data_IF_172030172961
#
_entry.id   IF_172030172961
#
_cell.length_a   1.000
_cell.length_b   1.000
_cell.length_c   1.000
_cell.angle_alpha   90.00
_cell.angle_beta   90.00
_cell.angle_gamma   90.00
#
_symmetry.space_group_name_H-M   'P 1'
#
loop_
_entity.id
_entity.type
_entity.pdbx_description
1 polymer ?
#
# COMPACT_ATOMS: atom_id res chain seq x y z
N UNK A 1 -2.91 2.92 -10.13
CA UNK A 1 -2.11 1.33 -9.67
C UNK A 1 -2.74 0.03 -9.70
N UNK A 2 -1.92 -0.25 -10.49
CA UNK A 2 -2.76 -1.59 -11.97
C UNK A 2 -3.58 -2.57 -10.00
N UNK A 3 -3.23 -3.02 -9.31
CA UNK A 3 -3.78 -3.55 -8.48
C UNK A 3 -4.63 -3.10 -8.03
N UNK A 4 -4.53 -1.56 -7.15
CA UNK A 4 -5.68 -1.25 -6.53
C UNK A 4 -6.67 -0.68 -7.30
N UNK A 5 -6.42 -0.46 -9.13
CA UNK A 5 -7.37 0.18 -9.97
C UNK A 5 -8.39 -0.86 -10.13
N UNK A 6 -7.79 -2.79 -9.92
CA UNK A 6 -8.61 -3.75 -10.25
C UNK A 6 -9.57 -3.59 -8.77
N UNK A 7 -9.18 -3.46 -7.84
CA UNK A 7 -9.56 -3.44 -6.42
C UNK A 7 -10.70 -2.03 -6.53
N UNK A 8 -10.75 -1.20 -6.89
CA UNK A 8 -11.81 -0.20 -7.06
C UNK A 8 -12.78 -0.80 -8.20
N UNK A 9 -12.35 -1.14 -9.32
CA UNK A 9 -13.13 -1.16 -10.26
C UNK A 9 -14.27 -2.53 -9.71
N UNK A 10 -13.80 -3.90 -9.12
CA UNK A 10 -14.44 -5.30 -9.11
C UNK A 10 -14.78 -5.39 -7.64
N UNK A 11 -14.79 -4.07 -6.72
CA UNK A 11 -14.71 -4.24 -5.14
C UNK A 11 -15.64 -2.86 -4.99
N UNK A 12 -17.06 -2.48 -4.80
CA UNK A 12 -17.69 -1.03 -4.84
C UNK A 12 -17.38 -0.73 -3.37
N UNK A 13 -17.18 -1.46 -2.76
CA UNK A 13 -16.92 -1.12 -0.76
C UNK A 13 -15.89 -0.48 -0.65
N UNK A 14 -14.79 -1.02 -1.40
CA UNK A 14 -13.79 -0.10 -1.68
C UNK A 14 -13.71 1.96 -1.72
N UNK A 15 -14.85 2.10 -2.89
CA UNK A 15 -14.75 3.13 -2.71
C UNK A 15 -16.24 3.42 -1.36
N UNK A 16 -16.88 3.22 -1.11
CA UNK A 16 -17.32 3.47 0.03
C UNK A 16 -16.44 3.81 1.45
N UNK A 17 -16.21 2.54 1.71
CA UNK A 17 -15.67 2.64 2.84
C UNK A 17 -13.97 2.87 2.93
N UNK A 18 -13.22 3.25 2.25
CA UNK A 18 -11.38 3.46 1.71
C UNK A 18 -10.73 2.11 1.68
N UNK A 19 -9.80 2.63 1.78
CA UNK A 19 -8.85 1.37 1.76
C UNK A 19 -8.22 1.62 3.43
N UNK A 20 -7.63 0.40 3.67
CA UNK A 20 -6.31 0.03 4.38
C UNK A 20 -4.89 -0.72 3.61
N UNK A 21 -3.88 0.08 3.86
CA UNK A 21 -3.12 -0.40 3.48
C UNK A 21 -1.48 -0.83 4.17
N UNK A 22 -1.46 -1.79 4.58
CA UNK A 22 -0.51 -3.05 5.46
C UNK A 22 0.82 -3.12 4.05
N UNK A 23 2.06 -2.07 4.63
CA UNK A 23 3.54 -2.51 4.58
C UNK A 23 4.21 -3.61 5.99
N UNK A 24 4.23 -4.32 5.45
CA UNK A 24 5.19 -5.45 5.66
C UNK A 24 6.44 -5.09 5.85
N UNK A 25 7.53 -4.49 6.36
CA UNK A 25 9.14 -4.00 6.11
C UNK A 25 9.95 -5.30 6.47
N UNK A 26 9.25 -5.98 7.09
CA UNK A 26 10.27 -7.12 7.27
C UNK A 26 11.08 -7.90 5.84
N UNK A 27 12.46 -7.87 6.08
CA UNK A 27 13.22 -7.90 5.37
C UNK A 27 13.82 -6.77 4.25
N UNK A 28 13.18 -5.41 4.40
CA UNK A 28 13.73 -4.20 4.00
C UNK A 28 15.10 -4.50 4.30
N UNK A 29 16.28 -3.67 3.17
CA UNK A 29 17.30 -3.20 4.06
C UNK A 29 18.00 -1.75 3.53
N UNK A 30 19.49 -1.73 3.99
CA UNK A 30 19.72 -0.11 3.70
C UNK A 30 19.45 0.18 2.37
N UNK A 31 19.95 -1.01 1.70
CA UNK A 31 20.46 -0.68 0.08
C UNK A 31 18.64 -0.51 -0.69
N UNK A 32 17.47 -0.85 -0.13
CA UNK A 32 15.94 -0.91 -0.53
C UNK A 32 15.72 0.58 0.19
N UNK A 33 16.60 1.21 1.27
CA UNK A 33 16.33 2.59 1.44
C UNK A 33 17.02 3.61 0.58
N UNK A 34 18.08 3.33 0.07
CA UNK A 34 18.88 4.08 -0.85
C UNK A 34 17.93 4.25 -1.93
N UNK A 35 17.31 3.68 -2.46
CA UNK A 35 16.54 3.48 -4.29
C UNK A 35 15.63 4.54 -3.96
N UNK A 36 14.85 5.03 -2.21
CA UNK A 36 13.90 5.41 -2.15
C UNK A 36 14.23 7.55 -1.94
N UNK A 37 15.09 7.76 -3.27
CA UNK A 37 15.47 9.30 -3.49
C UNK A 37 13.91 9.94 -2.90
N UNK A 38 14.78 11.44 -2.82
CA UNK A 38 13.34 12.68 -2.40
C UNK A 38 12.89 12.63 -3.47
N UNK A 39 13.08 12.72 -4.77
CA UNK A 39 12.47 12.36 -6.32
C UNK A 39 11.59 11.54 -6.07
N UNK A 40 11.61 10.62 -6.28
CA UNK A 40 11.04 9.42 -6.46
C UNK A 40 9.84 8.98 -4.71
N UNK A 41 10.24 9.35 -3.74
CA UNK A 41 9.50 9.40 -2.50
C UNK A 41 8.28 11.33 -3.02
N UNK A 42 8.63 11.61 -3.29
CA UNK A 42 7.78 12.82 -3.55
C UNK A 42 6.66 12.53 -4.67
N UNK A 43 7.10 11.46 -5.75
CA UNK A 43 5.97 11.56 -6.89
C UNK A 43 4.74 10.38 -5.93
N UNK A 44 5.40 9.46 -5.44
CA UNK A 44 4.92 7.87 -4.46
C UNK A 44 3.53 9.37 -3.41
N UNK A 45 4.34 10.31 -3.31
CA UNK A 45 3.28 10.85 -1.68
C UNK A 45 2.20 11.86 -2.63
N UNK A 46 2.77 12.36 -4.22
CA UNK A 46 1.47 12.50 -4.92
C UNK A 46 1.13 11.64 -5.58
N UNK A 47 0.89 10.33 -5.94
CA UNK A 47 0.32 9.39 -6.01
C UNK A 47 -0.68 9.40 -5.10
N UNK A 48 -0.48 9.35 -3.84
CA UNK A 48 -1.31 8.95 -2.68
C UNK A 48 -2.35 9.86 -2.58
N UNK A 49 -1.70 11.20 -2.50
CA UNK A 49 -3.19 12.03 -2.66
C UNK A 49 -3.92 12.60 -3.53
N UNK A 50 -3.33 12.10 -4.55
CA UNK A 50 -4.63 12.19 -6.17
C UNK A 50 -4.98 11.46 -6.33
N UNK A 51 -4.75 9.74 -5.54
CA UNK A 51 -5.11 8.73 -5.85
C UNK A 51 -7.40 8.72 -5.76
N UNK A 52 -7.81 8.59 -6.38
CA UNK A 52 -9.15 8.49 -6.22
C UNK A 52 -10.07 7.69 -5.43
N UNK A 53 -9.61 7.30 -4.05
CA UNK A 53 -9.45 6.49 -3.41
C UNK A 53 -9.61 7.11 -2.17
N UNK A 54 -10.61 6.94 -1.03
CA UNK A 54 -10.49 6.96 0.61
C UNK A 54 -9.40 5.95 0.82
N UNK A 55 -7.90 7.03 1.48
CA UNK A 55 -7.40 6.00 2.35
C UNK A 55 -7.01 6.05 3.74
N UNK A 56 -8.05 5.54 4.25
CA UNK A 56 -8.54 5.39 5.76
C UNK A 56 -6.55 5.38 6.77
N UNK A 57 -6.47 4.38 6.33
CA UNK A 57 -4.65 4.70 6.59
C UNK A 57 -3.57 3.49 6.04
N UNK A 58 -2.04 4.20 6.36
CA UNK A 58 -0.90 3.84 5.87
C UNK A 58 -0.11 3.26 6.73
N UNK A 59 -0.11 1.58 7.67
CA UNK A 59 0.18 1.20 8.00
C UNK A 59 1.69 0.65 7.83
N UNK A 60 2.71 0.98 8.92
CA UNK A 60 3.97 -0.14 8.57
C UNK A 60 4.10 -0.60 10.20
N UNK A 61 4.48 -1.80 9.38
CA UNK A 61 4.59 -3.12 10.66
C UNK A 61 5.86 -3.45 10.21
N UNK A 62 6.82 -4.22 11.28
CA UNK A 62 8.09 -4.67 11.11
C UNK A 62 8.70 -3.98 10.85
N UNK A 63 8.93 -2.57 11.00
CA UNK A 63 9.74 -1.71 10.09
C UNK A 63 11.52 -1.94 11.12
N UNK A 64 12.10 -1.91 10.40
CA UNK A 64 13.44 -1.38 10.99
C UNK A 64 13.70 -0.51 11.38
N UNK A 65 14.53 0.32 12.22
CA UNK A 65 14.98 1.42 12.67
C UNK A 65 15.49 2.24 11.38
N UNK A 66 16.37 2.16 10.79
CA UNK A 66 16.47 2.83 9.76
C UNK A 66 15.50 3.30 8.41
N UNK A 67 14.42 2.47 9.14
CA UNK A 67 13.16 3.08 7.64
C UNK A 67 12.51 4.25 8.57
N UNK A 68 12.85 4.80 9.48
CA UNK A 68 12.13 5.52 10.44
C UNK A 68 12.68 6.94 9.44
N UNK A 69 14.02 7.10 9.13
CA UNK A 69 14.79 8.01 8.23
C UNK A 69 13.99 7.99 6.73
N UNK A 70 13.82 7.27 5.96
CA UNK A 70 12.66 7.72 4.98
C UNK A 70 11.56 7.72 5.14
N UNK A 71 10.92 7.65 6.71
CA UNK A 71 9.32 7.31 6.51
C UNK A 71 9.36 8.97 7.21
N UNK A 72 10.57 9.61 8.01
CA UNK A 72 10.53 11.09 8.13
C UNK A 72 10.14 11.81 6.92
N UNK A 73 10.81 11.34 5.43
CA UNK A 73 11.57 11.92 4.24
C UNK A 73 9.89 12.21 4.07
N UNK A 74 8.66 10.86 3.95
CA UNK A 74 7.55 10.77 3.45
C UNK A 74 7.07 11.59 3.67
N UNK A 75 6.91 12.18 5.32
CA UNK A 75 5.89 12.93 6.23
C UNK A 75 6.17 14.10 5.49
N UNK A 76 7.55 14.53 5.09
CA UNK A 76 7.86 16.27 4.90
C UNK A 76 6.82 16.46 3.26
N UNK A 77 7.10 15.34 2.42
CA UNK A 77 5.81 15.75 1.44
C UNK A 77 4.37 15.33 1.47
N UNK A 78 4.21 14.76 2.09
CA UNK A 78 2.70 14.56 2.59
C UNK A 78 2.48 15.81 3.16
N UNK A 79 0.60 15.91 2.87
CA UNK A 79 -0.18 16.70 3.32
C UNK A 79 -0.76 16.51 4.83
N UNK A 80 -1.28 17.34 5.54
CA UNK A 80 -1.61 17.12 6.98
C UNK A 80 -2.73 15.93 7.19
N UNK A 81 -3.65 15.72 6.12
CA UNK A 81 -4.65 14.79 6.38
C UNK A 81 -3.73 13.53 6.12
N UNK A 82 -2.72 13.30 4.91
CA UNK A 82 -2.04 12.16 4.86
C UNK A 82 -1.26 11.58 6.08
N UNK A 83 -0.43 12.89 6.65
CA UNK A 83 0.29 12.29 7.58
C UNK A 83 -0.03 12.21 8.75
N UNK A 84 -1.41 12.13 9.35
CA UNK A 84 -2.54 11.97 10.35
C UNK A 84 -2.60 10.45 9.96
N UNK A 85 -2.71 9.82 8.76
CA UNK A 85 -3.16 8.71 8.50
C UNK A 85 -1.80 7.62 8.42
N UNK A 86 -0.63 8.30 8.32
CA UNK A 86 0.32 7.48 8.30
C UNK A 86 1.08 7.03 9.58
N UNK A 87 1.02 5.79 9.79
CA UNK A 87 1.04 4.96 11.29
C UNK A 87 2.37 4.02 10.88
N UNK A 88 3.03 4.18 11.38
CA UNK A 88 4.61 3.31 12.28
C UNK A 88 4.49 2.51 13.33
N UNK A 89 4.09 1.27 13.29
CA UNK A 89 3.95 0.40 14.94
C UNK A 89 5.38 -0.12 15.07
N UNK A 90 5.45 0.23 16.17
CA UNK A 90 6.93 -0.12 16.89
C UNK A 90 6.62 -2.10 17.07
N UNK A 91 7.85 -2.14 17.01
CA UNK A 91 8.16 -3.98 17.18
C UNK A 91 7.49 -4.80 15.97
N UNK A 92 6.80 -5.75 15.96
CA UNK A 92 6.33 -6.73 15.45
C UNK A 92 4.57 -6.40 15.08
N UNK A 93 4.25 -4.82 14.89
CA UNK A 93 2.98 -4.71 14.52
C UNK A 93 1.45 -5.16 15.27
N UNK A 94 1.65 -5.77 16.28
CA UNK A 94 0.44 -6.90 17.00
C UNK A 94 -0.13 -6.34 17.50
N UNK A 95 -0.04 -4.73 17.55
CA UNK A 95 -0.87 -4.20 18.52
C UNK A 95 -2.25 -3.74 17.04
N UNK A 96 -1.74 -3.33 15.96
CA UNK A 96 -2.72 -3.15 14.71
C UNK A 96 -2.84 -4.37 14.55
N UNK A 97 -2.46 -5.32 14.05
CA UNK A 97 -2.98 -6.65 13.64
C UNK A 97 -4.13 -7.38 14.76
N UNK A 98 -3.83 -6.79 16.19
CA UNK A 98 -4.87 -7.78 16.26
C UNK A 98 -6.48 -7.41 16.87
N UNK A 99 -6.68 -5.67 16.26
CA UNK A 99 -7.42 -4.91 16.27
C UNK A 99 -8.24 -5.27 14.68
N UNK A 100 -7.61 -6.01 13.68
CA UNK A 100 -7.97 -6.43 13.17
C UNK A 100 -8.74 -7.91 12.78
N UNK A 101 -9.42 -8.24 11.91
CA UNK A 101 -10.09 -10.17 11.81
C UNK A 101 -8.97 -11.14 11.36
N UNK A 102 -8.91 -11.71 12.04
CA UNK A 102 -7.57 -12.91 11.71
C UNK A 102 -7.64 -13.22 10.17
N UNK A 103 -8.99 -13.61 10.11
CA UNK A 103 -9.38 -13.90 8.42
C UNK A 103 -9.68 -13.28 7.39
N UNK A 104 -8.96 -11.56 7.46
CA UNK A 104 -8.36 -11.02 6.57
C UNK A 104 -7.02 -10.60 6.80
N UNK A 105 -6.14 -11.33 7.23
CA UNK A 105 -4.74 -11.22 7.61
C UNK A 105 -4.42 -12.20 6.90
N UNK A 106 -3.07 -12.27 6.18
CA UNK A 106 -2.33 -13.62 5.59
C UNK A 106 -2.06 -13.86 6.86
N UNK A 107 -1.26 -15.26 7.03
CA UNK A 107 -0.59 -16.40 7.32
C UNK A 107 0.80 -15.42 8.18
N UNK A 108 1.81 -14.82 7.29
CA UNK A 108 2.73 -14.53 7.86
C UNK A 108 2.43 -13.28 8.83
N UNK A 109 1.45 -12.65 8.85
CA UNK A 109 1.14 -11.54 10.03
C UNK A 109 0.13 -12.25 11.04
N UNK A 110 -0.11 -13.07 11.34
CA UNK A 110 -0.35 -13.79 12.31
C UNK A 110 -1.79 -13.63 12.01
N UNK A 111 -2.44 -14.08 10.74
CA UNK A 111 -4.05 -14.47 10.17
C UNK A 111 -3.93 -15.72 9.59
N UNK A 112 -5.25 -16.22 9.33
CA UNK A 112 -6.08 -16.89 8.73
C UNK A 112 -6.06 -17.13 7.54
N UNK A 113 -6.48 -15.62 6.43
CA UNK A 113 -6.03 -15.65 5.17
C UNK A 113 -5.03 -16.53 4.24
N UNK A 114 -5.11 -16.46 3.03
CA UNK A 114 -4.32 -17.20 2.30
C UNK A 114 -2.83 -16.62 2.43
N UNK A 115 -1.71 -17.79 2.26
CA UNK A 115 -0.37 -16.65 2.27
C UNK A 115 -0.28 -15.81 0.94
N UNK A 116 0.99 -15.04 0.83
CA UNK A 116 2.04 -14.18 0.44
C UNK A 116 1.80 -14.67 -0.72
N UNK A 117 2.19 -15.90 -1.22
CA UNK A 117 2.80 -16.61 -1.93
C UNK A 117 1.57 -17.32 -3.21
N UNK A 118 0.05 -17.20 -2.30
CA UNK A 118 -0.79 -17.25 -3.00
C UNK A 118 -1.18 -16.30 -3.33
N UNK A 119 -1.36 -15.41 -2.66
CA UNK A 119 -2.32 -13.82 -2.78
C UNK A 119 -1.18 -12.92 -3.69
N UNK A 120 -0.17 -13.06 -3.99
CA UNK A 120 0.70 -12.91 -4.86
C UNK A 120 0.51 -13.41 -6.45
N UNK A 121 0.15 -15.01 -6.28
CA UNK A 121 0.27 -15.43 -7.66
C UNK A 121 -1.80 -15.12 -8.13
N UNK A 122 -2.88 -15.21 -7.56
CA UNK A 122 -3.79 -14.43 -7.23
C UNK A 122 -4.20 -12.70 -8.17
N UNK A 123 -3.16 -12.00 -7.50
CA UNK A 123 -3.00 -10.73 -8.22
C UNK A 123 -2.10 -10.24 -9.32
N UNK A 124 -1.24 -11.27 -9.09
CA UNK A 124 -0.45 -11.04 -10.66
C UNK A 124 -1.19 -11.63 -11.57
N UNK A 125 -2.20 -12.96 -11.35
CA UNK A 125 -2.99 -13.31 -12.65
C UNK A 125 -4.02 -12.33 -13.04
N UNK A 126 -5.00 -11.81 -11.74
CA UNK A 126 -5.93 -11.03 -11.83
C UNK A 126 -5.84 -9.46 -13.15
N UNK A 127 -4.04 -9.07 -12.43
CA UNK A 127 -3.71 -7.82 -13.38
C UNK A 127 -3.10 -8.73 -14.84
N UNK A 128 -2.88 -10.06 -15.27
CA UNK A 128 -2.39 -10.52 -16.39
C UNK A 128 -3.64 -11.17 -17.30
N UNK A 129 -5.22 -11.16 -16.77
CA UNK A 129 -6.40 -11.40 -17.28
C UNK A 129 -7.13 -10.07 -17.82
N UNK A 130 -6.58 -8.91 -16.72
CA UNK A 130 -7.30 -7.77 -17.34
C UNK A 130 -6.49 -6.72 -17.79
N UNK A 131 -5.22 -7.39 -18.54
CA UNK A 131 -4.42 -6.61 -19.43
C UNK A 131 -5.08 -5.49 -20.54
N UNK A 132 -5.80 -6.07 -21.34
CA UNK A 132 -6.73 -5.43 -22.61
C UNK A 132 -7.40 -4.30 -21.46
N UNK A 133 -7.98 -4.41 -20.51
CA UNK A 133 -8.49 -3.07 -19.56
C UNK A 133 -7.60 -2.21 -19.65
N UNK A 134 -6.40 -2.32 -18.93
CA UNK A 134 -5.34 -1.43 -18.78
C UNK A 134 -4.78 -0.86 -19.82
N UNK A 135 -4.49 -1.56 -21.29
CA UNK A 135 -4.32 -0.83 -22.17
C UNK A 135 -5.46 0.10 -23.13
N UNK A 136 -6.93 -0.47 -22.88
CA UNK A 136 -7.71 0.38 -23.12
C UNK A 136 -8.07 1.87 -22.16
N UNK A 137 -8.02 1.86 -21.14
CA UNK A 137 -7.73 2.80 -20.35
C UNK A 137 -6.42 3.64 -20.13
N UNK A 138 -5.50 3.63 -20.75
CA UNK A 138 -4.18 4.28 -21.35
C UNK A 138 -5.32 5.17 -22.61
N UNK A 139 -5.92 5.11 -22.93
CA UNK A 139 -7.04 5.69 -24.23
C UNK A 139 -7.04 7.25 -23.79
N UNK A 140 -7.94 6.73 -22.37
CA UNK A 140 -8.47 8.25 -21.19
C UNK A 140 -7.97 8.63 -20.31
N UNK A 141 -6.69 8.78 -20.44
CA UNK A 141 -5.96 9.16 -19.74
C UNK A 141 -5.30 11.02 -20.24
N UNK A 142 -6.00 11.83 -19.35
CA UNK A 142 -5.54 13.17 -19.98
C UNK A 142 -4.44 13.69 -20.56
N UNK A 143 -4.47 13.95 -21.60
CA UNK A 143 -2.96 14.68 -22.37
C UNK A 143 -2.62 15.76 -21.51
N UNK A 144 -1.75 15.74 -20.97
CA UNK A 144 -1.22 16.74 -19.92
C UNK A 144 0.46 16.85 -20.69
#
# INVERSE_FOLDING_TARGET
MMILDLAMRDHVTSSLYGLIVIHDMKGVHFGHALQMTPGVIKRLVHTWQGYPNRLNSLDYVNAPTHVNVILSVFKRFMSKKLGERMHVHPGDGKSLLQKLSPDLLPKELGGSDSDYATLKSYWKQQVEENKQWFVEDENYKLKT
#
